data_IF_373646966245
#
_entry.id   IF_373646966245
#
_cell.length_a   1.000
_cell.length_b   1.000
_cell.length_c   1.000
_cell.angle_alpha   90.00
_cell.angle_beta   90.00
_cell.angle_gamma   90.00
#
_symmetry.space_group_name_H-M   'P 1'
#
loop_
_entity.id
_entity.type
_entity.pdbx_description
1 polymer ?
#
# COMPACT_ATOMS: atom_id res chain seq x y z
N UNK A 1 14.04 -15.73 -3.96
CA UNK A 1 14.62 -14.42 -3.44
C UNK A 1 15.24 -13.22 -4.55
N UNK A 2 14.21 -12.39 -4.28
CA UNK A 2 14.91 -11.29 -5.39
C UNK A 2 15.71 -10.49 -5.01
N UNK A 3 17.02 -10.35 -5.61
CA UNK A 3 18.46 -9.66 -5.57
C UNK A 3 17.91 -8.15 -6.02
N UNK A 4 17.39 -7.17 -4.95
CA UNK A 4 17.26 -5.90 -5.04
C UNK A 4 18.11 -5.59 -4.78
N UNK A 5 19.35 -4.99 -5.57
CA UNK A 5 19.88 -3.15 -5.42
C UNK A 5 19.37 -2.45 -5.27
N UNK A 6 19.15 -2.07 -4.14
CA UNK A 6 17.94 -0.97 -3.55
C UNK A 6 19.48 0.07 -3.17
N UNK A 7 19.60 1.02 -4.19
CA UNK A 7 20.70 2.29 -3.94
C UNK A 7 20.05 3.35 -3.05
N UNK A 8 18.56 3.66 -3.12
CA UNK A 8 17.63 4.55 -2.24
C UNK A 8 16.60 3.56 -1.60
N UNK A 9 16.59 4.74 -0.08
CA UNK A 9 15.41 3.86 0.78
C UNK A 9 14.19 4.65 -0.39
N UNK A 10 12.83 3.70 -0.01
CA UNK A 10 11.50 4.02 -0.59
C UNK A 10 11.43 3.68 -1.64
N UNK A 11 12.59 2.77 -2.22
CA UNK A 11 12.57 2.42 -3.86
C UNK A 11 11.94 1.20 -4.16
N UNK A 12 11.47 0.98 -4.87
CA UNK A 12 10.72 -0.52 -5.06
C UNK A 12 11.55 -1.30 -5.46
N UNK A 13 11.19 -2.53 -5.04
CA UNK A 13 12.15 -4.03 -5.43
C UNK A 13 12.40 -4.80 -6.50
N UNK A 14 13.45 -4.74 -7.36
CA UNK A 14 13.54 -5.59 -8.03
C UNK A 14 12.71 -5.14 -9.88
N UNK A 15 11.73 -5.58 -10.25
CA UNK A 15 10.64 -4.93 -11.43
C UNK A 15 9.33 -4.62 -10.44
N UNK A 16 9.34 -4.64 -9.66
CA UNK A 16 7.82 -4.23 -9.13
C UNK A 16 7.87 -3.17 -8.65
N UNK A 17 6.60 -2.33 -9.24
CA UNK A 17 6.06 -0.72 -9.22
C UNK A 17 6.17 -0.69 -7.96
N UNK A 18 6.05 1.00 -7.91
CA UNK A 18 5.66 1.62 -6.57
C UNK A 18 4.30 1.20 -6.60
N UNK A 19 4.22 0.68 -4.90
CA UNK A 19 3.22 0.65 -4.34
C UNK A 19 2.09 1.99 -4.73
N UNK A 20 2.77 3.48 -4.46
CA UNK A 20 2.06 4.38 -4.24
C UNK A 20 3.10 5.31 -4.31
N UNK A 21 3.72 6.79 -5.08
CA UNK A 21 4.11 7.51 -4.59
C UNK A 21 4.00 8.70 -3.40
N UNK A 22 2.86 8.68 -2.83
CA UNK A 22 2.81 8.85 -1.50
C UNK A 22 2.03 8.32 -0.77
N UNK A 23 1.89 7.48 0.80
CA UNK A 23 1.28 6.56 1.37
C UNK A 23 2.11 6.61 2.91
N UNK A 24 0.82 6.79 4.08
CA UNK A 24 1.18 6.50 4.99
C UNK A 24 2.05 4.79 5.68
N UNK A 25 2.79 5.19 5.92
CA UNK A 25 2.90 3.67 6.83
C UNK A 25 2.88 3.74 8.78
N UNK A 26 2.43 3.08 8.84
CA UNK A 26 2.09 2.72 10.69
C UNK A 26 3.62 2.56 11.32
N UNK A 27 4.10 3.13 12.02
CA UNK A 27 5.30 2.81 12.64
C UNK A 27 5.11 2.79 14.10
N UNK A 28 5.39 2.00 14.85
CA UNK A 28 5.70 1.92 16.40
C UNK A 28 6.88 2.56 16.91
N UNK A 29 7.17 4.12 17.44
CA UNK A 29 7.95 4.34 17.78
C UNK A 29 8.35 4.01 19.16
N UNK A 30 9.77 4.16 19.63
CA UNK A 30 9.99 3.82 20.83
C UNK A 30 9.69 4.44 21.92
N UNK A 31 8.94 3.83 23.30
CA UNK A 31 8.08 4.23 24.23
C UNK A 31 7.02 4.85 23.88
N UNK A 32 5.84 4.51 22.86
CA UNK A 32 4.72 4.54 22.30
C UNK A 32 4.25 3.51 22.44
N UNK A 33 2.64 3.86 22.60
CA UNK A 33 2.19 1.97 22.94
C UNK A 33 0.95 2.05 21.55
N UNK A 34 1.21 2.73 20.90
CA UNK A 34 0.68 2.50 19.74
C UNK A 34 1.11 2.83 18.57
N UNK A 35 0.84 2.19 17.20
CA UNK A 35 1.20 2.76 15.88
C UNK A 35 1.33 4.35 15.81
N UNK A 36 1.79 5.44 15.43
CA UNK A 36 2.21 6.60 14.71
C UNK A 36 2.17 6.39 13.07
N UNK A 37 1.66 7.03 12.62
CA UNK A 37 0.91 7.21 10.89
C UNK A 37 2.09 8.29 10.26
N UNK A 38 2.99 7.07 9.53
CA UNK A 38 4.28 8.86 8.93
C UNK A 38 3.97 8.35 7.40
N UNK A 39 4.28 9.52 7.12
CA UNK A 39 4.30 9.99 5.35
C UNK A 39 5.40 9.32 5.02
N UNK A 40 5.27 8.47 4.16
CA UNK A 40 6.13 7.91 3.09
C UNK A 40 6.15 8.38 1.62
N UNK A 41 7.09 9.12 0.83
CA UNK A 41 7.21 9.38 -0.55
C UNK A 41 8.52 8.74 -1.21
N UNK A 42 7.65 7.90 -2.45
CA UNK A 42 8.67 7.36 -3.40
C UNK A 42 9.94 8.05 -3.62
N UNK A 43 10.94 7.37 -3.94
CA UNK A 43 12.16 7.97 -4.28
C UNK A 43 11.87 8.87 -5.84
N UNK A 44 10.86 8.31 -6.86
CA UNK A 44 10.86 8.57 -7.74
C UNK A 44 10.38 10.14 -7.58
N UNK A 45 9.44 10.26 -6.66
CA UNK A 45 8.57 11.31 -6.59
C UNK A 45 9.73 12.31 -5.85
N UNK A 46 10.58 12.07 -4.79
CA UNK A 46 11.45 12.75 -3.94
C UNK A 46 12.28 13.42 -5.16
N UNK A 47 13.03 12.81 -5.50
CA UNK A 47 14.02 13.03 -7.26
C UNK A 47 13.40 13.58 -7.93
N UNK A 48 12.00 13.89 -8.58
CA UNK A 48 11.36 14.70 -9.49
C UNK A 48 11.10 16.33 -8.75
N UNK A 49 10.74 16.24 -7.72
CA UNK A 49 10.48 17.67 -6.45
C UNK A 49 11.86 18.06 -6.29
N UNK A 50 12.90 17.14 -5.80
CA UNK A 50 14.55 17.88 -5.78
C UNK A 50 15.28 18.87 -7.39
N UNK A 51 14.69 17.95 -8.68
CA UNK A 51 15.26 18.40 -9.89
C UNK A 51 14.57 18.98 -10.96
N UNK A 52 13.09 19.23 -10.54
CA UNK A 52 12.26 19.85 -11.71
C UNK A 52 11.31 20.61 -11.01
N UNK A 53 10.46 19.77 -10.30
CA UNK A 53 9.00 20.54 -9.65
C UNK A 53 9.01 20.29 -7.98
N UNK A 54 9.73 21.07 -7.23
CA UNK A 54 9.48 21.00 -6.20
C UNK A 54 7.70 20.78 -5.02
N UNK A 55 6.54 21.04 -5.65
CA UNK A 55 5.61 21.38 -5.59
C UNK A 55 4.68 20.15 -6.13
N UNK A 56 5.49 19.27 -6.97
CA UNK A 56 4.48 17.92 -7.39
C UNK A 56 4.25 17.23 -6.03
N UNK A 57 3.05 17.03 -6.34
CA UNK A 57 2.25 15.94 -5.72
C UNK A 57 1.87 14.85 -6.01
N UNK A 58 1.32 13.56 -5.91
CA UNK A 58 0.89 12.39 -6.11
C UNK A 58 -1.02 13.16 -6.42
N UNK A 59 -2.12 12.61 -7.39
CA UNK A 59 -3.52 12.76 -7.56
C UNK A 59 -4.24 12.73 -5.58
N UNK A 60 -5.02 13.24 -5.51
CA UNK A 60 -5.60 12.95 -4.05
C UNK A 60 -4.81 13.45 -2.80
N UNK A 61 -3.79 13.88 -2.59
CA UNK A 61 -2.79 14.45 -0.90
C UNK A 61 -2.41 15.61 -1.50
N UNK A 62 -3.62 15.96 -0.11
CA UNK A 62 -3.31 17.23 0.53
C UNK A 62 -5.33 18.18 -0.01
N UNK A 63 -5.97 18.50 0.83
CA UNK A 63 -7.16 19.07 0.56
C UNK A 63 -7.23 19.67 -0.55
N UNK A 64 -6.56 21.41 -0.64
CA UNK A 64 -6.82 22.12 -1.37
C UNK A 64 -5.56 22.91 -2.07
N UNK A 65 -4.70 22.05 -2.74
CA UNK A 65 -3.47 22.50 -3.46
C UNK A 65 -3.75 22.22 -5.04
N UNK A 66 -4.48 23.06 -6.10
CA UNK A 66 -4.07 22.58 -7.10
C UNK A 66 -3.20 21.47 -7.62
N UNK A 67 -3.50 20.33 -7.94
CA UNK A 67 -3.00 19.38 -7.93
C UNK A 67 -2.07 20.02 -9.27
N UNK A 68 -0.65 19.62 -9.07
CA UNK A 68 0.00 19.37 -10.00
C UNK A 68 -0.09 18.38 -10.53
N UNK A 69 -0.18 17.92 -11.87
CA UNK A 69 -0.30 16.60 -12.06
C UNK A 69 0.96 16.09 -12.28
N UNK A 70 1.13 14.64 -12.02
CA UNK A 70 2.71 14.22 -12.08
C UNK A 70 2.24 13.86 -13.88
N UNK A 71 3.57 13.59 -13.91
CA UNK A 71 3.76 13.08 -15.59
C UNK A 71 3.24 12.12 -15.62
N UNK A 72 2.88 11.51 -16.99
CA UNK A 72 2.06 9.80 -17.29
C UNK A 72 2.85 8.91 -17.01
N UNK A 73 3.98 9.32 -16.81
CA UNK A 73 5.24 7.89 -16.59
C UNK A 73 5.32 7.29 -14.51
N UNK A 74 4.67 8.23 -14.06
CA UNK A 74 4.25 8.18 -12.64
C UNK A 74 3.57 6.97 -12.55
N UNK A 75 3.66 5.82 -12.59
CA UNK A 75 2.75 4.80 -12.38
C UNK A 75 2.88 3.95 -11.15
N UNK A 76 1.97 3.85 -10.33
CA UNK A 76 1.85 2.66 -9.45
C UNK A 76 1.38 1.18 -9.86
N UNK A 77 1.40 0.59 -8.89
CA UNK A 77 1.40 -1.32 -8.75
C UNK A 77 -0.39 -1.40 -9.32
N UNK A 78 -1.17 -0.27 -8.98
CA UNK A 78 -2.41 -0.57 -8.84
C UNK A 78 -3.28 -0.07 -10.35
N UNK A 79 -2.28 0.70 -10.69
CA UNK A 79 -2.63 1.31 -12.63
C UNK A 79 -1.91 0.04 -13.26
N UNK A 80 -1.55 -0.26 -12.93
CA UNK A 80 -0.68 -1.83 -13.75
C UNK A 80 -2.02 -2.74 -14.36
N UNK A 81 -1.78 -3.14 -15.63
CA UNK A 81 -2.88 -4.12 -15.57
C UNK A 81 -2.46 -5.55 -14.83
N UNK A 82 -3.03 -7.00 -14.57
CA UNK A 82 -2.41 -8.54 -14.49
C UNK A 82 -1.71 -8.69 -15.47
N UNK A 83 -2.30 -8.56 -17.07
CA UNK A 83 -1.30 -8.76 -17.79
C UNK A 83 -0.55 -8.17 -17.88
N UNK A 84 -0.18 -6.57 -17.68
CA UNK A 84 1.31 -6.56 -18.19
C UNK A 84 2.11 -6.69 -16.82
N UNK A 85 1.69 -7.10 -15.51
CA UNK A 85 2.72 -7.63 -14.68
C UNK A 85 2.81 -9.12 -15.43
N UNK A 86 2.37 -9.69 -15.90
CA UNK A 86 2.57 -11.08 -16.31
C UNK A 86 3.90 -10.55 -17.10
N UNK A 87 3.68 -9.57 -18.36
CA UNK A 87 4.13 -9.66 -19.44
C UNK A 87 6.02 -9.16 -19.06
N UNK A 88 5.87 -8.02 -18.20
CA UNK A 88 7.37 -7.84 -17.60
C UNK A 88 7.97 -9.01 -16.92
N UNK A 89 7.42 -9.86 -16.14
CA UNK A 89 7.57 -11.05 -15.42
C UNK A 89 8.22 -11.85 -16.79
N UNK A 90 7.30 -12.31 -18.08
CA UNK A 90 7.76 -12.59 -18.92
C UNK A 90 8.93 -12.37 -19.67
N UNK A 91 9.23 -11.08 -20.00
CA UNK A 91 10.47 -10.43 -20.56
C UNK A 91 11.48 -10.71 -19.66
N UNK A 92 11.67 -11.40 -18.26
CA UNK A 92 12.82 -10.91 -17.85
C UNK A 92 13.10 -12.67 -17.28
N UNK A 93 11.88 -13.27 -17.33
CA UNK A 93 11.88 -14.83 -17.18
C UNK A 93 12.74 -15.19 -18.13
N UNK A 94 12.91 -14.93 -19.42
CA UNK A 94 13.49 -15.62 -20.50
C UNK A 94 15.53 -15.52 -20.22
N UNK A 95 15.63 -14.62 -19.73
CA UNK A 95 17.47 -14.80 -18.99
C UNK A 95 17.26 -14.87 -17.56
N UNK A 96 16.15 -15.36 -17.16
CA UNK A 96 16.53 -16.13 -15.49
C UNK A 96 15.82 -17.56 -15.26
N UNK A 97 17.18 -18.15 -14.68
CA UNK A 97 17.32 -19.77 -14.92
C UNK A 97 15.99 -20.38 -13.60
N UNK A 98 15.97 -19.30 -12.63
CA UNK A 98 15.48 -19.48 -11.27
C UNK A 98 13.93 -18.69 -11.15
N UNK A 99 12.81 -19.28 -10.72
CA UNK A 99 11.68 -18.59 -10.59
C UNK A 99 11.19 -17.17 -10.31
N UNK A 100 10.85 -16.18 -10.90
CA UNK A 100 11.13 -15.07 -10.43
C UNK A 100 10.00 -14.67 -9.51
N UNK A 101 9.95 -14.16 -8.28
CA UNK A 101 9.10 -13.83 -7.12
C UNK A 101 8.31 -12.51 -7.55
N UNK A 102 7.77 -12.41 -8.56
CA UNK A 102 6.97 -11.17 -8.77
C UNK A 102 5.06 -10.95 -8.18
N UNK A 103 4.59 -10.11 -8.04
CA UNK A 103 3.38 -9.80 -7.64
C UNK A 103 2.36 -9.01 -8.82
N UNK A 104 1.36 -9.99 -8.92
CA UNK A 104 0.59 -9.14 -10.04
C UNK A 104 -0.78 -9.02 -9.25
N UNK A 105 -0.71 -7.38 -8.93
CA UNK A 105 -1.84 -6.81 -8.69
C UNK A 105 -3.14 -6.94 -9.26
N UNK A 106 -3.86 -7.48 -8.31
CA UNK A 106 -5.43 -7.51 -8.95
C UNK A 106 -6.24 -6.65 -8.39
N UNK A 107 -7.14 -6.06 -9.15
CA UNK A 107 -8.11 -5.10 -8.26
C UNK A 107 -9.31 -5.89 -7.09
N UNK A 108 -10.15 -5.51 -6.67
CA UNK A 108 -10.73 -5.79 -5.84
C UNK A 108 -12.16 -6.29 -6.20
N UNK A 109 -12.90 -5.52 -7.34
CA UNK A 109 -13.68 -5.60 -8.05
C UNK A 109 -13.51 -6.67 -9.32
N UNK A 110 -12.17 -7.16 -9.28
CA UNK A 110 -11.94 -8.20 -10.46
C UNK A 110 -12.76 -9.64 -10.54
N UNK A 111 -13.28 -9.82 -11.60
CA UNK A 111 -14.07 -11.16 -12.30
C UNK A 111 -13.27 -12.56 -11.90
N UNK A 112 -13.88 -13.46 -11.35
CA UNK A 112 -13.06 -14.48 -10.87
C UNK A 112 -12.59 -15.54 -12.37
N UNK A 113 -13.87 -14.88 -13.48
CA UNK A 113 -13.46 -16.13 -14.12
C UNK A 113 -12.06 -15.00 -14.99
N UNK A 114 -11.61 -14.14 -14.92
CA UNK A 114 -10.70 -12.96 -15.39
C UNK A 114 -9.25 -13.38 -14.60
N UNK A 115 -9.43 -13.16 -13.30
CA UNK A 115 -8.59 -13.65 -11.95
C UNK A 115 -8.16 -15.33 -12.53
N UNK A 116 -8.85 -16.15 -12.86
CA UNK A 116 -8.62 -17.68 -13.09
C UNK A 116 -7.22 -17.38 -14.12
N UNK A 117 -7.47 -16.74 -15.48
CA UNK A 117 -7.06 -16.77 -16.55
C UNK A 117 -5.58 -15.90 -16.49
N UNK A 118 -5.25 -14.92 -15.37
CA UNK A 118 -4.31 -14.59 -15.10
C UNK A 118 -2.76 -15.46 -15.13
N UNK A 119 -3.13 -16.75 -14.38
CA UNK A 119 -2.28 -17.89 -14.38
C UNK A 119 -2.38 -18.72 -15.46
N UNK A 120 -3.36 -19.06 -16.33
CA UNK A 120 -3.29 -19.46 -17.45
C UNK A 120 -2.50 -18.89 -18.34
N UNK A 121 -2.67 -17.68 -18.62
CA UNK A 121 -1.82 -16.56 -19.14
C UNK A 121 -0.39 -16.75 -18.79
N UNK A 122 0.08 -16.42 -17.08
CA UNK A 122 0.87 -16.61 -17.22
C UNK A 122 2.05 -17.66 -17.45
N UNK A 123 1.14 -19.04 -17.37
CA UNK A 123 1.99 -20.58 -18.39
C UNK A 123 2.40 -20.23 -19.96
N UNK A 124 1.35 -19.94 -20.00
CA UNK A 124 1.64 -19.56 -21.81
C UNK A 124 2.57 -18.39 -21.92
N UNK A 125 3.15 -17.58 -21.26
CA UNK A 125 4.12 -16.75 -21.24
C UNK A 125 5.12 -17.45 -21.24
N UNK A 126 5.20 -18.74 -20.39
CA UNK A 126 6.28 -19.36 -19.78
C UNK A 126 7.27 -19.03 -18.55
N UNK A 127 6.47 -18.16 -17.55
CA UNK A 127 6.58 -18.02 -16.14
C UNK A 127 6.67 -19.51 -15.81
N UNK A 128 8.00 -19.67 -14.17
CA UNK A 128 8.21 -20.92 -13.56
C UNK A 128 7.13 -20.23 -12.26
N UNK A 129 6.77 -19.00 -12.67
CA UNK A 129 5.88 -18.76 -11.03
C UNK A 129 4.99 -17.39 -11.12
N UNK A 130 4.00 -17.40 -10.53
CA UNK A 130 3.04 -16.16 -10.81
C UNK A 130 2.54 -16.29 -9.19
N UNK A 131 2.42 -15.00 -8.80
CA UNK A 131 1.74 -14.38 -7.46
C UNK A 131 0.87 -13.41 -8.02
N UNK A 132 0.17 -13.67 -6.95
CA UNK A 132 -1.46 -12.44 -7.39
C UNK A 132 -1.32 -11.69 -6.01
N UNK A 133 -1.64 -10.30 -5.79
CA UNK A 133 -2.48 -9.56 -4.47
C UNK A 133 -3.66 -8.87 -5.30
N UNK A 134 -4.71 -9.14 -4.26
CA UNK A 134 -6.12 -8.88 -4.01
C UNK A 134 -5.95 -7.80 -3.06
N UNK A 135 -6.18 -6.60 -3.01
CA UNK A 135 -6.55 -5.72 -1.48
C UNK A 135 -8.08 -6.37 -1.20
N UNK A 136 -7.76 -6.82 0.56
CA UNK A 136 -9.46 -6.90 0.72
C UNK A 136 -9.43 -6.54 1.70
N UNK A 137 -10.38 -4.78 1.66
CA UNK A 137 -10.40 -3.85 2.73
C UNK A 137 -11.02 -4.03 4.17
N UNK A 138 -11.75 -5.60 4.29
CA UNK A 138 -12.36 -6.15 4.97
C UNK A 138 -11.57 -6.86 6.03
N UNK A 139 -10.42 -7.67 5.38
CA UNK A 139 -9.94 -8.21 5.76
C UNK A 139 -8.29 -7.92 6.34
N UNK A 140 -7.96 -6.80 5.86
CA UNK A 140 -6.48 -6.44 5.42
C UNK A 140 -5.83 -4.76 6.35
N UNK A 141 -5.56 -4.73 6.99
CA UNK A 141 -5.40 -3.59 7.94
C UNK A 141 -3.68 -3.83 7.95
N UNK A 142 -3.02 -3.13 6.89
CA UNK A 142 -1.92 -3.27 6.28
C UNK A 142 -1.09 -2.44 7.21
N UNK A 143 0.24 -2.85 6.73
CA UNK A 143 2.02 -1.79 7.62
C UNK A 143 1.22 -0.73 6.04
N UNK A 144 0.50 -0.49 5.15
CA UNK A 144 0.89 0.28 4.53
C UNK A 144 -0.58 0.89 3.80
N UNK A 145 -0.97 2.23 4.19
CA UNK A 145 -2.11 2.59 4.08
C UNK A 145 -2.17 4.02 3.10
N UNK A 146 -3.05 3.65 2.24
CA UNK A 146 -3.56 5.29 1.10
C UNK A 146 -4.22 6.05 2.07
N UNK A 147 -4.43 7.02 1.86
CA UNK A 147 -5.10 7.75 2.39
C UNK A 147 -6.59 8.08 2.24
N UNK A 148 -7.03 7.46 0.96
CA UNK A 148 -8.19 7.47 0.53
C UNK A 148 -9.08 6.17 1.37
N UNK A 149 -8.38 5.26 1.49
CA UNK A 149 -8.74 4.08 2.37
C UNK A 149 -9.02 4.48 3.73
N UNK A 150 -8.15 4.87 4.43
CA UNK A 150 -8.74 5.69 5.72
C UNK A 150 -9.73 6.41 5.91
N UNK A 151 -10.12 7.17 4.89
CA UNK A 151 -11.63 8.28 4.99
C UNK A 151 -12.58 6.87 4.32
N UNK A 152 -12.36 6.33 4.03
CA UNK A 152 -13.34 5.24 3.52
C UNK A 152 -13.71 4.08 4.40
N UNK A 153 -12.79 4.01 5.21
CA UNK A 153 -13.13 2.74 6.05
C UNK A 153 -13.87 3.18 7.23
N UNK A 154 -14.80 2.91 8.14
CA UNK A 154 -15.36 2.80 9.18
C UNK A 154 -14.66 1.82 10.31
N UNK A 155 -14.48 2.25 11.39
CA UNK A 155 -14.58 1.07 12.72
C UNK A 155 -14.82 1.58 13.26
N UNK A 156 -15.77 0.45 14.10
CA UNK A 156 -16.75 0.39 15.51
C UNK A 156 -15.51 -0.50 16.78
N UNK A 157 -16.08 0.94 17.62
CA UNK A 157 -15.31 0.70 18.71
C UNK A 157 -16.79 0.62 20.10
N UNK A 158 -16.71 -0.36 20.75
CA UNK A 158 -17.57 -0.79 21.97
C UNK A 158 -17.06 -0.28 23.11
N UNK A 159 -17.66 0.38 23.59
CA UNK A 159 -16.63 1.88 25.04
C UNK A 159 -17.33 0.98 26.29
N UNK A 160 -16.86 1.15 27.42
CA UNK A 160 -16.87 0.67 28.47
C UNK A 160 -18.47 0.77 28.64
N UNK A 161 -19.40 1.67 28.64
CA UNK A 161 -21.08 1.54 28.67
C UNK A 161 -21.66 0.50 27.79
N UNK A 162 -21.29 0.02 27.38
CA UNK A 162 -21.65 -0.87 26.05
C UNK A 162 -21.70 -0.92 24.91
N UNK A 163 -21.80 0.78 24.44
CA UNK A 163 -22.31 1.62 23.44
C UNK A 163 -20.86 1.29 22.50
N UNK A 164 -21.71 1.68 21.28
CA UNK A 164 -20.70 1.69 19.96
C UNK A 164 -20.83 3.24 19.24
N UNK A 165 -19.51 3.46 19.34
CA UNK A 165 -19.37 4.25 18.40
C UNK A 165 -18.43 3.87 17.08
N UNK A 166 -18.97 4.80 15.65
CA UNK A 166 -18.34 4.38 14.38
C UNK A 166 -17.29 5.55 14.08
N UNK A 167 -15.93 5.29 13.95
CA UNK A 167 -15.28 6.10 13.70
C UNK A 167 -14.96 6.19 11.68
N UNK A 168 -14.38 7.14 11.02
CA UNK A 168 -13.49 6.40 9.79
C UNK A 168 -12.13 6.50 10.47
N UNK A 169 -11.35 5.98 9.60
CA UNK A 169 -10.19 5.29 10.24
C UNK A 169 -8.87 6.79 9.92
N UNK A 170 -9.09 8.32 10.37
CA UNK A 170 -8.54 9.19 9.89
C UNK A 170 -9.13 10.04 11.15
N UNK A 171 -10.20 9.43 11.47
CA UNK A 171 -10.80 10.54 12.69
C UNK A 171 -10.27 10.14 14.59
N UNK A 172 -10.09 10.96 15.31
CA UNK A 172 -9.30 10.81 16.19
C UNK A 172 -10.47 10.00 17.07
N UNK A 173 -9.61 9.47 18.59
CA UNK A 173 -10.20 9.00 19.27
C UNK A 173 -9.08 9.31 20.29
N UNK A 174 -9.65 9.40 21.91
CA UNK A 174 -9.23 9.11 23.15
C UNK A 174 -9.10 8.01 23.79
N UNK A 175 -8.47 7.62 24.00
CA UNK A 175 -8.09 5.80 24.66
C UNK A 175 -7.21 5.91 25.75
N UNK A 176 -7.18 5.36 26.96
CA UNK A 176 -6.10 5.47 28.26
C UNK A 176 -5.09 6.89 27.83
N UNK A 177 -5.96 8.18 28.12
CA UNK A 177 -4.99 9.18 28.23
C UNK A 177 -4.47 9.97 26.95
N UNK A 178 -4.38 9.19 25.84
CA UNK A 178 -3.59 9.67 24.43
C UNK A 178 -4.91 9.70 23.85
N UNK A 179 -4.83 10.46 22.57
CA UNK A 179 -5.20 10.54 21.29
C UNK A 179 -4.56 9.80 19.91
N UNK A 180 -5.51 9.33 19.64
CA UNK A 180 -5.41 8.15 18.46
C UNK A 180 -5.99 8.62 17.30
N UNK A 181 -5.53 7.98 16.06
CA UNK A 181 -6.72 7.61 15.34
C UNK A 181 -7.41 6.35 14.71
N UNK A 182 -8.74 6.40 14.85
CA UNK A 182 -9.50 5.58 15.14
C UNK A 182 -8.72 4.10 14.16
N UNK A 183 -7.95 4.08 13.15
CA UNK A 183 -7.24 3.16 12.16
C UNK A 183 -6.29 2.69 13.38
N UNK A 184 -5.45 3.45 13.69
CA UNK A 184 -3.98 2.94 14.35
C UNK A 184 -4.51 2.82 16.12
N UNK A 185 -5.25 2.96 16.87
CA UNK A 185 -6.24 2.38 17.97
C UNK A 185 -6.43 0.94 17.27
N UNK A 186 -7.54 0.88 16.74
CA UNK A 186 -8.29 -0.71 16.46
C UNK A 186 -7.31 -1.27 15.86
N UNK A 187 -6.03 -1.55 14.96
CA UNK A 187 -4.87 -2.04 14.93
C UNK A 187 -4.72 -2.61 16.15
N UNK A 188 -3.95 -1.65 16.93
CA UNK A 188 -3.13 -1.88 18.07
C UNK A 188 -4.26 -2.57 19.17
N UNK A 189 -5.04 -2.26 19.62
CA UNK A 189 -6.29 -3.32 19.67
C UNK A 189 -6.58 -4.65 19.68
N UNK A 190 -6.50 -4.75 18.28
CA UNK A 190 -6.68 -6.41 17.53
C UNK A 190 -5.40 -6.95 17.70
N UNK A 191 -4.27 -6.30 17.16
CA UNK A 191 -3.42 -7.32 17.38
C UNK A 191 -2.95 -6.82 19.34
N UNK A 192 -3.57 -6.89 19.94
CA UNK A 192 -2.63 -6.91 21.15
C UNK A 192 -1.58 -6.41 21.56
N UNK A 193 -1.53 -5.29 20.95
CA UNK A 193 -0.21 -4.62 20.91
C UNK A 193 -0.03 -3.11 22.04
N UNK A 194 -1.31 -3.31 22.26
CA UNK A 194 -1.47 -1.36 23.18
C UNK A 194 -1.40 -1.96 24.70
N UNK A 195 -0.55 -1.26 25.31
CA UNK A 195 0.00 -1.28 26.57
C UNK A 195 1.11 -2.22 26.44
N UNK A 196 1.89 -2.98 25.67
CA UNK A 196 2.86 -3.87 25.79
C UNK A 196 4.37 -3.38 25.55
N UNK A 197 4.34 -1.86 25.77
CA UNK A 197 5.73 -1.27 25.19
C UNK A 197 6.61 -1.22 26.58
#
# INVERSE_FOLDING_TARGET
STISLSLANNASNGIEPSFAHHYFRNVIRQGKKTKEKVDVFSFELLAYRDMIDPDAMPPGVGDDSPVASLPDYFITADEVTPTQHVDIQAAAQKWIDSSISKTANVPTEYPYGDFKDIYLYAYKQGLKGCTTFRFNPEAFQGVLVKEKDLKNTTYTFTLADGSTVDLKGDEEIEYDGEVHTAANLFDALKEGYYGKF
#
